data_IF_082895934707
#
_entry.id   IF_082895934707
#
_cell.length_a   1.000
_cell.length_b   1.000
_cell.length_c   1.000
_cell.angle_alpha   90.00
_cell.angle_beta   90.00
_cell.angle_gamma   90.00
#
_symmetry.space_group_name_H-M   'P 1'
#
loop_
_entity.id
_entity.type
_entity.pdbx_description
1 polymer ?
#
# COMPACT_ATOMS: atom_id res chain seq x y z
N UNK A 1 -19.09 -6.72 22.63
CA UNK A 1 -18.16 -5.50 22.74
C UNK A 1 -16.49 -6.80 22.98
N UNK A 2 -15.65 -6.90 22.61
CA UNK A 2 -14.76 -8.11 23.18
C UNK A 2 -14.40 -7.36 24.26
N UNK A 3 -14.26 -8.03 25.01
CA UNK A 3 -13.92 -7.64 26.76
C UNK A 3 -12.23 -8.06 25.86
N UNK A 4 -11.06 -6.92 26.49
CA UNK A 4 -9.91 -7.15 26.44
C UNK A 4 -9.34 -6.65 27.62
N UNK A 5 -8.76 -7.60 28.53
CA UNK A 5 -8.42 -7.54 30.11
C UNK A 5 -6.30 -7.19 29.47
N UNK A 6 -6.17 -6.88 30.51
CA UNK A 6 -4.33 -5.88 30.65
C UNK A 6 -4.12 -6.30 31.99
N UNK A 7 -2.40 -7.47 31.85
CA UNK A 7 -1.40 -6.85 32.72
C UNK A 7 -0.60 -6.05 32.64
N UNK A 8 0.18 -5.51 33.70
CA UNK A 8 1.29 -4.61 33.61
C UNK A 8 2.20 -5.42 34.52
N UNK A 9 3.17 -5.54 33.05
CA UNK A 9 4.91 -6.53 33.42
C UNK A 9 5.58 -5.20 33.57
N UNK A 10 6.49 -5.71 34.54
CA UNK A 10 7.96 -4.78 34.75
C UNK A 10 8.79 -5.31 33.12
N UNK A 11 9.46 -4.24 33.03
CA UNK A 11 10.22 -4.38 31.89
C UNK A 11 11.92 -4.53 32.48
N UNK A 12 12.68 -5.57 32.15
CA UNK A 12 14.26 -6.02 32.56
C UNK A 12 15.25 -4.47 32.31
N UNK A 13 15.83 -4.65 33.02
CA UNK A 13 16.65 -3.34 33.09
C UNK A 13 16.43 -1.66 33.73
N UNK A 14 14.84 -2.04 33.50
CA UNK A 14 14.39 -0.47 34.62
C UNK A 14 13.99 -1.10 35.78
N UNK A 15 14.73 -1.26 36.77
CA UNK A 15 14.39 -1.32 38.20
C UNK A 15 14.68 -0.50 39.05
N UNK A 16 15.73 0.39 38.84
CA UNK A 16 15.86 2.15 39.31
C UNK A 16 14.54 2.82 39.24
N UNK A 17 13.42 2.93 38.52
CA UNK A 17 12.51 3.96 37.64
C UNK A 17 11.59 2.65 38.77
N UNK A 18 11.59 1.36 38.52
CA UNK A 18 10.13 0.57 38.74
C UNK A 18 9.94 0.85 40.43
N UNK A 19 10.95 1.28 41.23
CA UNK A 19 11.00 1.34 42.59
C UNK A 19 10.20 2.83 43.04
N UNK A 20 9.53 3.39 41.86
CA UNK A 20 8.83 4.57 42.55
C UNK A 20 7.17 4.03 41.99
N UNK A 21 7.44 3.54 41.22
CA UNK A 21 6.18 3.01 40.91
C UNK A 21 5.68 1.40 41.19
N UNK A 22 5.74 1.19 42.70
CA UNK A 22 5.58 -0.15 42.69
C UNK A 22 4.45 -0.87 42.67
N UNK A 23 3.10 0.06 42.78
CA UNK A 23 1.76 -0.31 42.76
C UNK A 23 0.76 -0.21 41.15
N UNK A 24 2.30 0.09 40.43
CA UNK A 24 1.64 0.38 38.80
C UNK A 24 0.69 -1.23 38.49
N UNK A 25 1.33 -2.47 38.87
CA UNK A 25 0.57 -3.25 38.39
C UNK A 25 -0.71 -3.15 39.05
N UNK A 26 -0.95 -3.50 39.98
CA UNK A 26 -1.74 -3.74 40.97
C UNK A 26 -3.44 -2.43 39.88
N UNK A 27 -2.45 -1.85 39.04
CA UNK A 27 -3.59 -0.48 38.33
C UNK A 27 -3.81 -0.96 36.77
N UNK A 28 -3.45 -2.75 36.92
CA UNK A 28 -3.92 -3.16 35.05
C UNK A 28 -5.57 -3.02 35.11
N UNK A 29 -6.40 -3.17 35.90
CA UNK A 29 -7.81 -3.39 35.98
C UNK A 29 -8.26 -2.23 35.21
N UNK A 30 -7.70 -0.92 35.07
CA UNK A 30 -7.70 0.80 34.85
C UNK A 30 -7.84 0.69 33.65
N UNK A 31 -7.50 -0.23 32.96
CA UNK A 31 -7.30 0.00 31.33
C UNK A 31 -7.49 -1.35 30.48
N UNK A 32 -8.65 -2.35 31.16
CA UNK A 32 -9.84 -3.67 30.61
C UNK A 32 -10.81 -3.14 30.49
N UNK A 33 -11.64 -3.47 29.58
CA UNK A 33 -12.73 -3.36 29.00
C UNK A 33 -12.99 -2.05 28.48
N UNK A 34 -11.51 -1.14 27.83
CA UNK A 34 -11.81 0.27 26.98
C UNK A 34 -10.52 0.43 25.70
N UNK A 35 -11.17 1.26 24.98
CA UNK A 35 -9.81 1.53 24.30
C UNK A 35 -8.38 2.10 24.60
N UNK A 36 -7.37 1.54 25.23
CA UNK A 36 -6.18 2.28 25.64
C UNK A 36 -5.59 3.14 24.34
N UNK A 37 -5.54 4.69 24.79
CA UNK A 37 -4.78 5.67 23.78
C UNK A 37 -3.14 5.16 24.14
N UNK A 38 -2.69 5.65 22.92
CA UNK A 38 -0.94 5.74 22.73
C UNK A 38 -0.39 6.21 23.77
N UNK A 39 -1.09 7.60 24.41
CA UNK A 39 -0.21 8.14 25.14
C UNK A 39 0.04 7.55 26.55
N UNK A 40 -1.44 6.57 27.08
CA UNK A 40 -1.80 5.97 28.29
C UNK A 40 -0.13 4.52 28.30
N UNK A 41 -0.13 4.14 27.31
CA UNK A 41 0.86 3.08 26.76
C UNK A 41 2.11 3.81 26.90
N UNK A 42 3.00 4.73 26.30
CA UNK A 42 3.69 5.38 26.74
C UNK A 42 4.18 5.95 27.97
N UNK A 43 2.60 6.40 28.60
CA UNK A 43 3.41 6.66 30.55
C UNK A 43 3.31 5.22 31.17
N UNK A 44 2.76 4.07 30.95
CA UNK A 44 3.12 3.10 31.26
C UNK A 44 5.12 2.46 30.93
N UNK A 45 5.59 2.55 29.96
CA UNK A 45 6.52 2.58 29.64
C UNK A 45 7.23 3.62 30.51
N UNK A 46 7.44 4.62 30.32
CA UNK A 46 8.05 5.55 31.15
C UNK A 46 8.91 5.05 32.42
N UNK A 47 7.42 4.55 33.25
CA UNK A 47 7.86 4.23 34.51
C UNK A 47 8.39 2.83 34.72
N UNK A 48 8.75 2.06 33.53
CA UNK A 48 9.74 1.18 33.30
C UNK A 48 8.44 -0.26 33.31
N UNK A 49 7.44 -0.09 32.98
CA UNK A 49 6.50 -1.42 32.78
C UNK A 49 6.01 -1.30 31.38
N UNK A 50 5.41 -2.20 30.61
CA UNK A 50 4.23 -2.75 29.51
C UNK A 50 2.98 -3.26 29.92
N UNK A 51 2.14 -2.72 29.22
CA UNK A 51 0.76 -2.98 28.78
C UNK A 51 0.77 -4.67 28.11
N UNK A 52 0.10 -5.46 29.19
CA UNK A 52 -0.01 -6.42 28.05
C UNK A 52 -1.31 -7.09 27.85
N UNK A 53 -1.56 -7.35 26.91
CA UNK A 53 -3.39 -7.49 26.46
C UNK A 53 -3.54 -9.14 27.07
N UNK A 54 -4.30 -9.46 28.01
CA UNK A 54 -4.35 -11.30 29.05
C UNK A 54 -5.34 -11.69 26.86
N UNK A 55 -4.72 -12.75 26.81
CA UNK A 55 -5.54 -13.46 25.78
C UNK A 55 -6.66 -13.95 26.34
N UNK A 56 -7.99 -13.80 26.41
CA UNK A 56 -9.35 -13.90 26.46
C UNK A 56 -9.62 -15.12 25.53
N UNK A 57 -10.16 -15.99 26.29
CA UNK A 57 -10.28 -17.12 25.10
C UNK A 57 -11.02 -16.71 23.88
N UNK A 58 -10.74 -17.17 22.68
CA UNK A 58 -11.37 -16.62 21.60
C UNK A 58 -12.77 -16.99 21.31
N UNK A 59 -13.57 -16.15 21.60
CA UNK A 59 -15.36 -16.88 21.48
C UNK A 59 -15.20 -17.44 19.97
N UNK A 60 -15.78 -18.70 19.87
CA UNK A 60 -15.57 -19.87 19.13
C UNK A 60 -16.10 -19.44 17.68
N UNK A 61 -16.47 -18.11 17.31
CA UNK A 61 -16.90 -17.66 16.67
C UNK A 61 -15.73 -17.14 15.15
N UNK A 62 -15.78 -18.10 14.31
CA UNK A 62 -14.98 -17.84 12.89
C UNK A 62 -15.16 -16.47 12.60
N UNK A 63 -13.91 -15.76 12.36
CA UNK A 63 -14.30 -14.36 11.17
C UNK A 63 -14.81 -14.70 10.44
N UNK A 64 -16.23 -13.60 10.19
CA UNK A 64 -16.62 -13.24 9.00
C UNK A 64 -15.62 -13.53 7.65
N UNK A 65 -16.03 -14.30 7.06
CA UNK A 65 -15.52 -14.55 5.89
C UNK A 65 -15.99 -13.49 4.77
N UNK A 66 -15.30 -12.34 4.60
CA UNK A 66 -15.37 -11.54 3.06
C UNK A 66 -14.61 -11.81 2.67
N UNK A 67 -15.66 -11.98 1.14
CA UNK A 67 -15.09 -11.87 -0.09
C UNK A 67 -15.27 -10.90 -1.10
N UNK A 68 -14.78 -10.17 -1.75
CA UNK A 68 -15.08 -9.13 -2.30
C UNK A 68 -15.53 -9.61 -3.57
N UNK A 69 -16.92 -9.12 -3.82
CA UNK A 69 -17.46 -9.47 -5.20
C UNK A 69 -17.27 -8.05 -6.23
N UNK A 70 -16.97 -8.11 -7.53
CA UNK A 70 -16.81 -7.12 -8.29
C UNK A 70 -18.71 -7.04 -8.76
N UNK A 71 -19.22 -5.60 -8.32
CA UNK A 71 -20.62 -5.49 -8.31
C UNK A 71 -21.11 -5.05 -10.01
N UNK A 72 -19.94 -4.78 -10.87
CA UNK A 72 -19.86 -4.63 -12.15
C UNK A 72 -19.35 -6.18 -12.90
N UNK A 73 -20.85 -6.84 -13.14
CA UNK A 73 -20.48 -7.86 -13.82
C UNK A 73 -20.15 -7.49 -15.63
N UNK A 74 -18.79 -7.14 -15.66
CA UNK A 74 -18.33 -7.49 -17.04
C UNK A 74 -18.00 -8.89 -17.22
N UNK A 75 -18.75 -9.61 -18.04
CA UNK A 75 -18.35 -10.70 -18.60
C UNK A 75 -16.87 -10.58 -18.80
N UNK A 76 -16.30 -11.64 -18.53
CA UNK A 76 -14.54 -12.47 -18.96
C UNK A 76 -14.45 -12.08 -20.67
N UNK A 77 -15.28 -12.69 -21.77
CA UNK A 77 -15.72 -12.22 -22.44
C UNK A 77 -15.04 -10.83 -23.13
N UNK A 78 -15.59 -10.08 -22.67
CA UNK A 78 -16.04 -8.65 -22.53
C UNK A 78 -14.30 -7.76 -22.06
N UNK A 79 -14.19 -8.19 -21.27
CA UNK A 79 -12.93 -8.01 -20.34
C UNK A 79 -11.24 -8.18 -21.28
N UNK A 80 -11.74 -9.56 -21.76
CA UNK A 80 -10.61 -10.19 -23.05
C UNK A 80 -10.80 -9.67 -24.31
N UNK A 81 -12.24 -9.28 -24.86
CA UNK A 81 -12.69 -8.17 -26.46
C UNK A 81 -11.89 -6.84 -26.27
N UNK A 82 -11.51 -6.32 -24.94
CA UNK A 82 -11.61 -5.16 -24.69
C UNK A 82 -9.88 -4.80 -24.52
N UNK A 83 -9.29 -5.78 -24.32
CA UNK A 83 -7.81 -5.55 -24.53
C UNK A 83 -7.45 -5.93 -25.44
N UNK A 84 -7.72 -7.11 -26.34
CA UNK A 84 -7.20 -7.69 -27.68
C UNK A 84 -7.37 -5.95 -28.45
N UNK A 85 -8.32 -5.36 -28.54
CA UNK A 85 -8.90 -4.14 -29.34
C UNK A 85 -7.92 -3.16 -29.09
N UNK A 86 -7.42 -3.05 -27.47
CA UNK A 86 -6.54 -2.01 -27.40
C UNK A 86 -5.12 -2.54 -28.05
N UNK A 87 -4.58 -3.44 -27.83
CA UNK A 87 -3.47 -4.09 -28.63
C UNK A 87 -3.41 -3.78 -29.94
N UNK A 88 -4.35 -4.04 -30.83
CA UNK A 88 -4.53 -3.80 -31.92
C UNK A 88 -4.43 -2.45 -32.50
N UNK A 89 -5.02 -1.26 -32.11
CA UNK A 89 -5.17 -0.17 -32.12
C UNK A 89 -3.93 0.18 -31.96
N UNK A 90 -3.35 0.10 -30.98
CA UNK A 90 -1.68 0.14 -30.64
C UNK A 90 -0.72 0.09 -31.61
N UNK A 91 -0.66 -1.31 -32.13
CA UNK A 91 0.07 -2.04 -33.20
C UNK A 91 -0.28 -1.03 -34.44
N UNK A 92 -1.71 -0.59 -34.88
CA UNK A 92 -1.82 0.37 -35.69
C UNK A 92 -1.85 1.87 -36.19
N UNK A 93 -1.50 1.83 -34.81
CA UNK A 93 -0.73 3.16 -34.60
C UNK A 93 0.83 3.94 -34.78
N UNK A 94 1.06 2.51 -34.46
CA UNK A 94 2.66 2.12 -34.31
C UNK A 94 3.52 1.87 -35.61
N UNK A 95 2.73 1.44 -36.27
CA UNK A 95 2.72 1.32 -38.11
C UNK A 95 2.57 2.34 -38.77
N UNK A 96 1.61 3.24 -38.25
CA UNK A 96 1.12 4.60 -39.11
C UNK A 96 2.00 5.62 -38.82
N UNK A 97 3.07 5.38 -37.57
CA UNK A 97 3.67 6.57 -37.83
C UNK A 97 4.87 6.15 -37.67
N UNK A 98 5.50 5.01 -38.01
CA UNK A 98 6.48 3.98 -38.74
C UNK A 98 6.51 4.33 -40.27
N UNK A 99 5.72 4.30 -41.01
CA UNK A 99 5.14 4.51 -42.31
C UNK A 99 5.28 5.82 -43.04
N UNK A 100 4.87 7.33 -41.44
CA UNK A 100 5.00 8.31 -42.07
C UNK A 100 6.52 8.86 -41.57
N UNK A 101 6.95 7.90 -41.05
CA UNK A 101 8.44 8.56 -41.24
C UNK A 101 9.78 7.62 -42.11
N UNK A 102 8.87 6.96 -43.36
CA UNK A 102 9.86 6.49 -44.12
C UNK A 102 9.03 7.37 -45.20
N UNK A 103 8.77 8.49 -45.11
CA UNK A 103 7.96 8.99 -46.83
C UNK A 103 8.67 10.81 -46.67
N UNK A 104 9.39 10.61 -45.08
CA UNK A 104 10.65 11.56 -45.21
C UNK A 104 12.03 10.53 -44.96
N UNK A 105 12.35 10.76 -46.12
CA UNK A 105 13.99 10.38 -46.73
C UNK A 105 13.85 11.39 -48.41
N UNK A 106 14.73 11.87 -47.98
CA UNK A 106 15.37 12.94 -49.42
C UNK A 106 16.58 11.80 -50.48
N UNK A 107 16.27 11.57 -51.32
CA UNK A 107 17.04 10.76 -52.00
C UNK A 107 17.46 11.60 -53.46
N UNK A 108 18.82 11.45 -53.22
CA UNK A 108 19.46 12.20 -54.44
C UNK A 108 19.84 13.36 -55.89
N UNK A 109 20.59 14.17 -55.43
CA UNK A 109 21.01 15.10 -56.53
C UNK A 109 21.50 14.52 -57.48
N UNK A 110 21.35 15.00 -58.46
CA UNK A 110 22.39 14.97 -59.61
C UNK A 110 23.12 16.46 -60.12
N UNK A 111 24.51 16.21 -60.41
CA UNK A 111 25.21 17.75 -60.53
C UNK A 111 24.70 18.27 -62.08
N UNK A 112 24.42 19.97 -61.88
CA UNK A 112 24.46 20.82 -63.44
C UNK A 112 25.35 21.47 -63.53
N UNK A 113 26.30 21.61 -64.22
CA UNK A 113 26.97 22.96 -64.49
C UNK A 113 26.93 24.20 -64.94
N UNK A 114 27.75 25.54 -64.26
CA UNK A 114 27.60 26.50 -64.41
C UNK A 114 27.87 26.79 -66.10
N UNK A 115 26.88 27.72 -66.69
CA UNK A 115 27.26 28.89 -67.97
C UNK A 115 26.53 30.18 -67.67
N UNK A 116 27.62 30.88 -66.93
CA UNK A 116 28.25 32.20 -67.79
C UNK A 116 27.39 33.34 -67.90
N UNK A 117 27.47 34.32 -66.89
CA UNK A 117 27.06 35.63 -67.20
C UNK A 117 28.21 36.82 -66.80
N UNK A 118 28.50 37.51 -68.21
CA UNK A 118 28.96 38.96 -67.12
C UNK A 118 29.08 40.24 -68.01
N UNK A 119 28.81 41.14 -67.92
CA UNK A 119 28.17 42.04 -67.26
C UNK A 119 26.99 42.86 -67.57
#
# INVERSE_FOLDING_TARGET
MTAVSYTIEPIEGRAAIQKNFVKLPERAANYSNRRVTLNERFSIIERGYYLKPVELPKATNAPPRVSLVCVNAVSREEVMAATLAKMEKKHAEEQRRLAKSQETSPCVSPPRSIESVSP
#
